data_IF_142378321457
#
_entry.id   IF_142378321457
#
_cell.length_a   1.000
_cell.length_b   1.000
_cell.length_c   1.000
_cell.angle_alpha   90.00
_cell.angle_beta   90.00
_cell.angle_gamma   90.00
#
_symmetry.space_group_name_H-M   'P 1'
#
loop_
_entity.id
_entity.type
_entity.pdbx_description
1 polymer ?
#
# COMPACT_ATOMS: atom_id res chain seq x y z
N UNK A 1 16.80 -27.09 4.94
CA UNK A 1 17.92 -26.62 5.75
C UNK A 1 18.84 -26.09 5.16
N UNK A 2 19.13 -25.92 3.97
CA UNK A 2 20.34 -24.63 3.41
C UNK A 2 19.86 -23.12 3.24
N UNK A 3 18.39 -22.80 2.60
CA UNK A 3 18.00 -21.82 2.52
C UNK A 3 17.95 -20.92 3.99
N UNK A 4 17.76 -21.57 5.15
CA UNK A 4 18.41 -20.70 6.49
C UNK A 4 19.25 -20.70 6.59
N UNK A 5 20.48 -20.96 6.58
CA UNK A 5 21.97 -21.12 6.34
C UNK A 5 22.61 -19.66 5.62
N UNK A 6 22.09 -19.45 4.32
CA UNK A 6 21.84 -18.41 3.66
C UNK A 6 21.63 -16.81 4.24
N UNK A 7 20.16 -17.28 5.01
CA UNK A 7 19.69 -15.96 5.65
C UNK A 7 20.51 -15.55 6.81
N UNK A 8 21.51 -16.13 7.43
CA UNK A 8 21.95 -16.14 8.89
C UNK A 8 23.28 -15.83 8.73
N UNK A 9 23.85 -16.45 7.30
CA UNK A 9 25.26 -15.40 6.89
C UNK A 9 25.61 -14.57 6.32
N UNK A 10 24.22 -13.71 5.66
CA UNK A 10 23.85 -12.07 4.90
C UNK A 10 23.90 -11.41 6.11
N UNK A 11 23.07 -12.21 7.41
CA UNK A 11 22.87 -11.46 8.51
C UNK A 11 24.33 -10.98 9.74
N UNK A 12 25.13 -11.69 9.48
CA UNK A 12 26.15 -11.82 10.30
C UNK A 12 27.58 -11.03 9.63
N UNK A 13 27.39 -11.02 8.14
CA UNK A 13 28.68 -10.04 7.35
C UNK A 13 28.39 -8.30 7.71
N UNK A 14 27.07 -7.62 7.87
CA UNK A 14 26.90 -6.40 8.08
C UNK A 14 27.55 -6.09 9.51
N UNK A 15 28.44 -6.46 10.47
CA UNK A 15 28.80 -6.32 11.86
C UNK A 15 30.02 -5.87 11.52
N UNK A 16 30.99 -6.20 10.84
CA UNK A 16 32.07 -6.75 10.66
C UNK A 16 33.06 -5.08 10.37
N UNK A 17 32.55 -4.45 9.82
CA UNK A 17 33.29 -2.81 9.41
C UNK A 17 32.94 -1.67 11.05
N UNK A 18 33.41 -1.09 11.17
CA UNK A 18 33.74 -0.07 12.17
C UNK A 18 33.49 1.60 11.80
N UNK A 19 32.06 1.26 10.91
CA UNK A 19 31.37 2.77 10.21
C UNK A 19 30.48 3.02 12.15
N UNK A 20 30.02 4.31 12.22
CA UNK A 20 28.92 4.16 13.15
C UNK A 20 27.99 2.85 12.85
N UNK A 21 27.29 2.48 14.32
CA UNK A 21 26.46 1.17 13.57
C UNK A 21 25.23 1.77 12.85
N UNK A 22 24.48 1.40 11.99
CA UNK A 22 23.76 1.25 11.31
C UNK A 22 23.12 1.16 12.28
N UNK A 23 21.58 2.48 12.06
CA UNK A 23 20.12 2.25 12.59
C UNK A 23 19.25 0.94 12.38
N UNK A 24 19.09 0.27 12.64
CA UNK A 24 18.13 -0.81 12.57
C UNK A 24 16.96 -0.61 13.82
N UNK A 25 15.56 -0.24 12.70
CA UNK A 25 14.27 -0.33 13.19
C UNK A 25 13.49 -1.30 13.24
N UNK A 26 13.04 -2.35 13.62
CA UNK A 26 12.20 -3.13 13.62
C UNK A 26 10.82 -2.47 13.75
N UNK A 27 10.04 -2.96 13.09
CA UNK A 27 8.20 -2.63 13.35
C UNK A 27 7.19 -3.75 13.28
N UNK A 28 6.34 -3.92 13.23
CA UNK A 28 4.83 -4.83 12.58
C UNK A 28 3.99 -4.30 13.08
N UNK A 29 2.59 -5.17 12.40
CA UNK A 29 1.07 -4.88 12.67
C UNK A 29 0.61 -5.88 13.05
N UNK A 30 -0.29 -6.49 13.73
CA UNK A 30 -0.89 -7.47 14.09
C UNK A 30 -1.92 -7.29 14.02
N UNK A 31 -2.78 -7.35 13.05
CA UNK A 31 -4.60 -7.09 12.65
C UNK A 31 -5.10 -8.08 12.30
N UNK A 32 -6.40 -8.54 13.01
CA UNK A 32 -7.27 -9.46 12.75
C UNK A 32 -8.27 -8.99 12.72
N UNK A 33 -9.61 -9.47 11.99
CA UNK A 33 -10.42 -9.12 11.66
C UNK A 33 -11.89 -10.17 12.06
N UNK A 34 -12.79 -10.47 12.22
CA UNK A 34 -14.06 -11.31 12.13
C UNK A 34 -14.70 -10.51 11.60
N UNK A 35 -15.06 -11.40 10.06
CA UNK A 35 -16.20 -10.85 9.43
C UNK A 35 -17.75 -11.51 8.23
N UNK A 36 -18.43 -10.86 8.12
CA UNK A 36 -19.53 -11.49 7.39
C UNK A 36 -19.67 -10.86 6.14
N UNK A 37 -19.32 -11.44 5.26
CA UNK A 37 -19.42 -11.69 3.59
C UNK A 37 -20.68 -12.42 2.91
N UNK A 38 -21.73 -11.78 2.29
CA UNK A 38 -22.10 -12.45 1.06
C UNK A 38 -22.08 -12.39 -0.10
N UNK A 39 -21.30 -13.07 -1.23
CA UNK A 39 -21.24 -13.45 -2.24
C UNK A 39 -22.32 -13.21 -3.57
N UNK A 40 -21.82 -12.49 -4.77
CA UNK A 40 -23.04 -12.39 -5.45
C UNK A 40 -23.63 -13.62 -5.94
N UNK A 41 -24.36 -15.05 -4.95
CA UNK A 41 -25.29 -15.44 -5.12
C UNK A 41 -26.01 -15.59 -3.92
N UNK A 42 -25.72 -14.31 -3.32
CA UNK A 42 -26.26 -14.27 -1.79
C UNK A 42 -26.18 -15.42 -0.89
N UNK A 43 -25.12 -15.81 -0.74
CA UNK A 43 -24.54 -16.66 0.25
C UNK A 43 -24.03 -15.92 0.98
N UNK A 44 -23.93 -16.35 2.56
CA UNK A 44 -23.04 -15.40 3.54
C UNK A 44 -22.52 -16.80 4.68
N UNK A 45 -21.07 -16.07 4.27
CA UNK A 45 -20.19 -16.40 5.42
C UNK A 45 -19.42 -16.11 5.74
N UNK A 46 -18.97 -16.32 7.42
CA UNK A 46 -18.58 -15.94 8.62
C UNK A 46 -16.97 -16.51 8.65
N UNK A 47 -16.02 -15.44 8.52
CA UNK A 47 -14.65 -15.85 8.84
C UNK A 47 -13.89 -15.21 10.18
N UNK A 48 -12.95 -15.81 10.54
CA UNK A 48 -12.11 -14.95 11.58
C UNK A 48 -10.79 -14.60 10.61
N UNK A 49 -10.25 -13.55 9.94
CA UNK A 49 -9.26 -13.82 9.12
C UNK A 49 -7.99 -12.27 9.56
N UNK A 50 -6.99 -12.50 8.89
CA UNK A 50 -5.95 -11.72 9.12
C UNK A 50 -6.19 -10.90 7.97
N UNK A 51 -6.18 -9.69 8.76
CA UNK A 51 -6.21 -8.07 7.51
C UNK A 51 -5.00 -7.49 7.53
N UNK A 52 -3.82 -8.37 7.27
CA UNK A 52 -2.52 -7.66 6.69
C UNK A 52 -1.59 -7.56 7.65
N UNK A 53 -1.49 -8.66 8.30
CA UNK A 53 -0.37 -8.96 9.45
C UNK A 53 1.12 -9.04 8.85
N UNK A 54 1.65 -7.96 9.68
CA UNK A 54 3.45 -8.14 8.68
C UNK A 54 4.21 -7.50 9.77
N UNK A 55 5.74 -7.77 9.34
CA UNK A 55 6.97 -7.64 10.47
C UNK A 55 7.88 -6.99 9.71
N UNK A 56 8.63 -6.22 9.72
CA UNK A 56 9.64 -5.54 9.14
C UNK A 56 10.75 -5.09 10.00
N UNK A 57 11.87 -4.78 9.39
CA UNK A 57 13.08 -4.05 9.32
C UNK A 57 13.23 -2.62 9.21
N UNK A 58 13.66 -1.70 8.91
CA UNK A 58 14.01 -0.08 8.48
C UNK A 58 15.42 -0.51 8.95
N UNK A 59 16.74 -0.39 7.91
CA UNK A 59 18.00 0.17 7.91
C UNK A 59 18.20 1.37 7.85
N UNK A 60 18.90 2.26 8.28
CA UNK A 60 19.17 3.73 7.68
C UNK A 60 21.00 3.18 8.52
N UNK A 61 22.30 3.15 7.14
CA UNK A 61 23.41 3.45 8.07
C UNK A 61 23.36 4.88 7.75
N UNK A 62 24.44 5.23 8.82
CA UNK A 62 24.99 7.09 8.90
C UNK A 62 25.51 7.19 8.03
N UNK A 63 25.21 8.84 7.31
CA UNK A 63 25.97 9.42 6.22
C UNK A 63 27.74 9.42 6.84
N UNK A 64 28.54 9.02 5.23
CA UNK A 64 29.73 9.14 5.08
C UNK A 64 30.44 10.16 5.86
N UNK A 65 31.37 10.40 6.64
CA UNK A 65 31.76 11.73 7.10
C UNK A 65 31.65 12.61 6.29
N UNK A 66 31.50 14.06 6.76
CA UNK A 66 31.28 14.91 5.62
C UNK A 66 30.44 14.80 3.99
N UNK A 67 29.65 13.82 4.38
CA UNK A 67 28.71 13.64 3.13
C UNK A 67 27.04 13.39 3.74
N UNK A 68 26.10 13.56 2.60
CA UNK A 68 24.74 13.43 3.44
C UNK A 68 23.83 12.25 2.42
N UNK A 69 25.09 11.63 2.51
CA UNK A 69 25.00 10.72 1.82
C UNK A 69 24.87 9.18 2.77
N UNK A 70 23.42 8.95 2.91
CA UNK A 70 23.28 7.50 3.94
C UNK A 70 22.85 6.22 2.78
N UNK A 71 23.13 5.19 3.58
CA UNK A 71 22.59 3.40 3.04
C UNK A 71 21.44 3.58 3.57
N UNK A 72 20.53 3.25 2.89
CA UNK A 72 19.20 2.60 3.19
C UNK A 72 18.89 1.54 2.74
N UNK A 73 18.19 0.58 3.58
CA UNK A 73 17.52 -0.70 2.92
C UNK A 73 16.32 -0.94 4.21
N UNK A 74 15.50 -1.57 3.31
CA UNK A 74 14.40 -2.34 3.58
C UNK A 74 13.42 -3.63 3.53
N UNK A 75 13.61 -4.09 5.01
CA UNK A 75 13.02 -5.99 4.28
C UNK A 75 11.28 -5.98 5.52
N UNK A 76 10.20 -5.91 4.49
CA UNK A 76 9.26 -6.60 4.98
C UNK A 76 8.75 -7.85 4.57
N UNK A 77 7.75 -8.61 5.77
CA UNK A 77 7.17 -10.05 5.32
C UNK A 77 6.06 -9.65 5.55
N UNK A 78 4.63 -10.28 4.93
CA UNK A 78 3.69 -10.45 5.58
C UNK A 78 3.32 -12.04 6.55
N UNK A 79 2.35 -11.55 7.07
CA UNK A 79 2.16 -12.89 8.10
C UNK A 79 0.89 -13.78 7.33
N UNK A 80 0.49 -14.59 7.32
CA UNK A 80 -0.48 -15.18 6.93
C UNK A 80 -0.37 -16.08 8.12
N UNK A 81 -1.28 -16.30 9.04
CA UNK A 81 -1.32 -17.40 10.46
C UNK A 81 -3.18 -17.47 10.49
N UNK A 82 -3.71 -16.90 9.66
CA UNK A 82 -5.39 -17.69 9.41
C UNK A 82 -5.57 -18.59 8.71
N UNK A 83 -4.80 -18.70 7.51
CA UNK A 83 -4.64 -20.18 6.91
C UNK A 83 -4.39 -21.25 6.96
N UNK A 84 -4.50 -22.55 6.76
CA UNK A 84 -3.99 -23.19 7.23
C UNK A 84 -3.34 -24.04 5.99
N UNK A 85 -3.04 -23.19 5.23
CA UNK A 85 -2.24 -23.25 3.95
C UNK A 85 -0.71 -23.11 3.87
N UNK A 86 0.17 -23.01 2.97
CA UNK A 86 1.01 -23.80 2.96
C UNK A 86 2.02 -22.41 3.17
N UNK A 87 2.05 -21.24 3.30
CA UNK A 87 2.63 -20.11 3.20
C UNK A 87 2.14 -19.03 4.53
N UNK A 88 2.91 -19.08 5.39
CA UNK A 88 2.68 -18.74 6.63
C UNK A 88 3.78 -17.14 6.68
N UNK A 89 4.38 -16.82 5.73
CA UNK A 89 5.11 -15.83 5.18
C UNK A 89 4.84 -15.01 3.91
N UNK A 90 4.43 -13.83 3.61
CA UNK A 90 4.49 -13.66 2.39
C UNK A 90 5.67 -12.32 1.79
N UNK A 91 6.27 -12.58 0.88
CA UNK A 91 7.20 -11.55 0.05
C UNK A 91 6.32 -9.90 -0.06
N UNK A 92 6.73 -8.90 0.78
CA UNK A 92 6.53 -7.81 0.91
C UNK A 92 7.27 -6.68 0.47
N UNK A 93 8.16 -6.39 1.10
CA UNK A 93 9.47 -5.37 0.72
C UNK A 93 10.70 -5.86 0.79
N UNK A 94 11.55 -5.84 -0.09
CA UNK A 94 12.72 -6.20 -0.03
C UNK A 94 13.42 -5.09 -0.87
N UNK A 95 14.17 -4.30 -0.25
CA UNK A 95 14.97 -2.73 -1.43
C UNK A 95 16.17 -2.63 -0.55
N UNK A 96 16.81 -1.85 -1.33
CA UNK A 96 18.52 -1.07 -0.44
C UNK A 96 18.53 -0.18 -1.67
N UNK A 97 19.35 0.56 -1.01
CA UNK A 97 19.23 2.23 -1.73
C UNK A 97 20.14 2.99 -1.11
N UNK A 98 20.07 4.61 -1.74
CA UNK A 98 21.14 5.57 -1.62
C UNK A 98 19.97 6.95 -0.89
N UNK A 99 20.08 7.33 0.32
CA UNK A 99 19.49 8.83 0.34
C UNK A 99 20.37 9.58 0.70
N UNK A 100 20.29 10.99 -0.16
CA UNK A 100 20.65 12.19 0.13
C UNK A 100 19.72 13.11 0.45
N UNK A 101 19.69 13.58 1.64
CA UNK A 101 18.99 15.04 1.80
C UNK A 101 17.21 14.81 1.76
N UNK A 102 16.84 13.39 1.76
CA UNK A 102 15.64 12.83 1.42
C UNK A 102 15.30 12.79 -0.29
N UNK A 103 16.41 12.70 -1.03
CA UNK A 103 16.11 12.59 -2.18
C UNK A 103 16.53 10.93 -1.76
N UNK A 104 15.87 9.91 -2.42
CA UNK A 104 16.20 8.55 -2.61
C UNK A 104 16.22 7.71 -3.94
N UNK A 105 17.24 7.10 -4.21
CA UNK A 105 17.65 5.70 -5.13
C UNK A 105 17.31 5.00 -4.41
N UNK A 106 16.52 3.62 -5.08
CA UNK A 106 16.26 2.15 -4.08
C UNK A 106 15.94 1.69 -5.23
N UNK A 107 17.02 0.41 -5.14
CA UNK A 107 16.54 -0.94 -6.17
C UNK A 107 16.12 -2.21 -5.75
N UNK A 108 14.91 -3.12 -6.28
CA UNK A 108 14.33 -4.47 -5.19
C UNK A 108 13.31 -4.10 -5.47
N UNK A 109 12.56 -4.93 -4.49
CA UNK A 109 11.15 -5.06 -4.29
C UNK A 109 10.33 -4.16 -3.53
N UNK A 110 9.91 -3.37 -3.85
CA UNK A 110 8.86 -2.09 -3.44
C UNK A 110 7.48 -1.47 -3.70
N UNK A 111 6.97 -0.71 -2.94
CA UNK A 111 5.58 -0.35 -3.35
C UNK A 111 5.60 0.69 -4.57
N UNK A 112 4.03 0.53 -5.03
CA UNK A 112 4.08 1.93 -6.26
C UNK A 112 3.56 3.34 -5.46
N UNK A 113 4.51 4.14 -6.10
CA UNK A 113 4.51 5.68 -4.98
C UNK A 113 2.45 5.70 -6.29
N UNK A 114 2.44 5.58 -6.99
CA UNK A 114 1.03 5.99 -7.24
C UNK A 114 -0.13 5.96 -6.59
N UNK A 115 0.02 4.14 -5.84
CA UNK A 115 -1.15 4.09 -4.88
C UNK A 115 -1.11 5.12 -3.31
N UNK A 116 0.11 4.97 -2.85
CA UNK A 116 0.49 6.17 -1.63
C UNK A 116 0.43 7.30 -1.60
N UNK A 117 0.37 7.80 -3.00
CA UNK A 117 0.41 9.40 -3.36
C UNK A 117 -0.64 9.79 -3.94
N UNK A 118 -1.64 9.03 -4.71
CA UNK A 118 -2.68 9.86 -5.53
C UNK A 118 -3.85 9.87 -4.71
N UNK A 119 -3.67 8.75 -3.49
CA UNK A 119 -4.65 8.61 -1.97
C UNK A 119 -5.33 7.30 -2.14
N UNK A 120 -5.00 7.02 -1.98
CA UNK A 120 -5.61 5.22 -1.95
C UNK A 120 -6.35 5.33 -0.43
N UNK A 121 -8.06 5.92 -0.39
CA UNK A 121 -8.14 6.30 0.66
C UNK A 121 -9.23 4.98 0.72
N UNK A 122 -9.01 4.09 1.08
CA UNK A 122 -9.72 2.45 1.03
C UNK A 122 -10.20 2.91 2.53
N UNK A 123 -11.11 3.06 2.55
CA UNK A 123 -11.98 2.67 3.92
C UNK A 123 -12.49 1.32 3.86
N UNK A 124 -11.84 0.34 4.63
CA UNK A 124 -12.12 -1.19 4.76
C UNK A 124 -12.21 -2.25 3.75
N UNK A 125 -11.09 -1.63 2.29
CA UNK A 125 -11.32 -2.81 1.29
C UNK A 125 -11.91 -3.05 0.35
N UNK A 126 -12.61 -1.85 0.33
CA UNK A 126 -12.99 -1.56 -1.03
C UNK A 126 -11.98 -0.88 -1.59
N UNK A 127 -12.17 -0.90 -2.76
CA UNK A 127 -10.90 -0.01 -3.85
C UNK A 127 -12.02 0.50 -5.43
N UNK A 128 -12.33 1.58 -5.53
CA UNK A 128 -12.84 1.81 -6.78
C UNK A 128 -11.66 2.43 -7.61
N UNK A 129 -10.64 2.30 -7.35
CA UNK A 129 -9.29 3.00 -7.90
C UNK A 129 -8.68 1.97 -8.76
N UNK A 130 -8.42 2.48 -10.08
CA UNK A 130 -7.92 1.29 -11.05
C UNK A 130 -6.27 1.82 -10.45
N UNK A 131 -5.55 0.47 -10.39
CA UNK A 131 -3.72 0.93 -10.74
C UNK A 131 -3.85 -0.05 -10.89
N UNK A 132 -2.51 -0.10 -11.22
CA UNK A 132 -1.38 -0.88 -11.77
C UNK A 132 -1.24 -2.09 -10.81
N UNK A 133 -0.86 -2.06 -9.38
CA UNK A 133 -0.31 -2.94 -8.42
C UNK A 133 0.01 -2.59 -7.08
N UNK A 134 0.05 -3.19 -5.98
CA UNK A 134 0.80 -2.56 -4.92
C UNK A 134 2.13 -2.47 -4.22
N UNK A 135 2.73 -3.82 -5.30
CA UNK A 135 4.45 -3.79 -5.26
C UNK A 135 4.67 -4.55 -6.59
N UNK A 136 6.01 -4.18 -7.24
CA UNK A 136 6.60 -5.22 -8.19
C UNK A 136 8.12 -4.83 -7.24
N UNK A 137 8.55 -6.45 -7.73
CA UNK A 137 10.04 -6.38 -7.71
C UNK A 137 10.60 -6.20 -9.43
N UNK A 138 11.83 -6.24 -9.10
CA UNK A 138 13.21 -5.83 -9.96
C UNK A 138 12.87 -4.30 -10.59
N UNK A 139 12.56 -3.33 -9.59
CA UNK A 139 12.34 -2.28 -9.62
C UNK A 139 13.42 -1.26 -9.01
N UNK A 140 13.72 -0.22 -9.97
CA UNK A 140 14.30 1.34 -9.61
C UNK A 140 13.64 2.21 -9.79
N UNK A 141 13.68 2.79 -8.51
CA UNK A 141 13.11 3.61 -7.91
C UNK A 141 13.39 4.99 -7.24
N UNK A 142 13.22 6.16 -7.61
CA UNK A 142 13.90 7.73 -7.43
C UNK A 142 12.60 8.33 -6.77
N UNK A 143 13.21 8.89 -5.02
CA UNK A 143 11.37 9.80 -4.82
C UNK A 143 11.95 10.52 -3.98
N UNK A 144 11.67 12.10 -3.92
CA UNK A 144 11.59 13.05 -3.27
C UNK A 144 10.68 13.65 -2.21
N UNK A 145 10.21 12.88 -1.84
CA UNK A 145 8.91 12.84 -1.38
C UNK A 145 7.56 13.38 -2.23
N UNK A 146 7.92 14.62 -2.66
CA UNK A 146 6.63 15.49 -4.02
C UNK A 146 7.02 14.20 -4.92
N UNK A 147 8.05 14.45 -5.65
CA UNK A 147 8.02 13.41 -7.06
C UNK A 147 8.41 12.18 -6.80
N UNK A 148 7.86 11.21 -7.53
CA UNK A 148 8.72 9.96 -7.47
C UNK A 148 8.49 8.94 -9.10
N UNK A 149 9.45 8.37 -9.17
CA UNK A 149 9.32 7.53 -10.47
C UNK A 149 9.90 6.50 -10.52
N UNK A 150 9.32 5.49 -10.78
CA UNK A 150 9.56 4.06 -10.45
C UNK A 150 9.70 3.41 -11.97
N UNK A 151 10.34 2.72 -11.87
CA UNK A 151 10.45 1.67 -13.46
C UNK A 151 10.65 0.32 -12.84
N UNK A 152 9.65 -0.81 -13.81
CA UNK A 152 10.18 -2.50 -13.43
C UNK A 152 10.75 -2.90 -14.15
N UNK A 153 12.56 -3.54 -14.43
CA UNK A 153 13.55 -3.87 -15.47
C UNK A 153 13.25 -5.54 -15.19
N UNK A 154 13.09 -5.98 -16.62
CA UNK A 154 12.67 -7.45 -16.65
C UNK A 154 11.88 -7.99 -15.58
N UNK A 155 10.56 -7.83 -15.26
CA UNK A 155 9.59 -8.30 -14.82
C UNK A 155 9.22 -9.84 -15.31
N UNK A 156 7.80 -10.19 -14.99
CA UNK A 156 7.37 -11.47 -15.53
C UNK A 156 6.93 -11.99 -16.72
N UNK A 157 7.20 -10.79 -17.69
CA UNK A 157 7.14 -11.23 -18.73
C UNK A 157 7.93 -11.81 -19.67
N UNK A 158 8.90 -11.85 -18.95
CA UNK A 158 10.52 -12.45 -19.70
C UNK A 158 10.43 -11.47 -20.98
N UNK A 159 10.88 -10.50 -21.05
CA UNK A 159 10.59 -9.78 -22.22
C UNK A 159 11.66 -8.73 -21.69
N UNK A 160 12.71 -8.65 -22.81
CA UNK A 160 13.79 -7.83 -22.10
C UNK A 160 13.57 -6.06 -22.35
N UNK A 161 13.78 -4.98 -21.48
CA UNK A 161 13.62 -4.32 -21.29
C UNK A 161 12.57 -3.64 -19.77
N UNK A 162 11.97 -2.55 -19.90
CA UNK A 162 10.97 -1.66 -19.28
C UNK A 162 9.63 -2.48 -19.14
N UNK A 163 9.19 -3.39 -18.50
CA UNK A 163 7.82 -3.93 -18.52
C UNK A 163 6.37 -2.71 -17.88
N UNK A 164 7.59 -1.86 -16.90
CA UNK A 164 6.28 -1.07 -16.20
C UNK A 164 7.12 -0.11 -16.26
N UNK A 165 6.17 1.08 -15.64
CA UNK A 165 6.91 2.32 -15.07
C UNK A 165 6.17 3.66 -14.86
N UNK A 166 6.27 4.29 -13.79
CA UNK A 166 5.18 5.20 -13.35
C UNK A 166 6.09 6.38 -13.18
N UNK A 167 5.04 7.50 -12.78
CA UNK A 167 5.51 9.17 -11.91
C UNK A 167 4.03 9.40 -11.43
N UNK A 168 4.15 9.94 -10.00
CA UNK A 168 3.98 10.61 -9.08
C UNK A 168 4.67 12.00 -8.74
N UNK A 169 3.00 12.98 -8.55
CA UNK A 169 3.84 14.27 -8.17
C UNK A 169 2.35 14.53 -7.02
N UNK A 170 3.04 15.25 -5.90
CA UNK A 170 2.22 15.64 -4.98
C UNK A 170 2.64 16.88 -4.32
N UNK A 171 1.64 17.89 -4.01
CA UNK A 171 1.99 18.87 -3.19
C UNK A 171 0.83 19.84 -2.27
N UNK A 172 1.25 19.84 -1.53
CA UNK A 172 0.21 21.05 -0.36
C UNK A 172 0.26 22.73 -1.08
N UNK A 173 -1.45 22.67 -0.97
CA UNK A 173 -1.94 23.78 -1.50
C UNK A 173 -2.90 24.43 -0.63
N UNK A 174 -2.75 25.17 0.23
CA UNK A 174 -3.65 26.23 1.19
C UNK A 174 -4.06 25.34 2.30
N UNK A 175 -3.07 23.76 2.42
CA UNK A 175 -3.91 23.33 3.47
C UNK A 175 -4.51 22.06 2.62
N UNK A 176 -4.59 21.82 1.11
CA UNK A 176 -5.13 20.64 1.02
C UNK A 176 -3.44 19.75 0.01
N UNK A 177 -3.44 18.13 0.20
CA UNK A 177 -2.69 18.02 0.00
C UNK A 177 -3.41 17.18 -1.27
N UNK A 178 -2.68 17.66 -2.32
CA UNK A 178 -3.37 17.29 -4.06
C UNK A 178 -2.08 16.27 -4.30
N UNK A 179 -2.78 15.52 -5.61
CA UNK A 179 -1.55 14.56 -6.33
C UNK A 179 -1.94 13.88 -7.75
N UNK A 180 -1.15 13.64 -8.57
CA UNK A 180 -1.64 13.21 -9.63
C UNK A 180 -0.52 12.02 -9.70
N UNK A 181 -0.79 11.66 -10.58
CA UNK A 181 0.06 10.03 -11.52
C UNK A 181 -0.13 9.81 -12.25
N UNK A 182 0.87 8.80 -12.93
CA UNK A 182 0.54 7.82 -14.29
C UNK A 182 1.39 6.69 -13.94
N UNK A 183 0.65 5.54 -14.42
CA UNK A 183 1.57 4.23 -15.22
C UNK A 183 0.83 3.31 -16.01
N UNK A 184 2.22 3.00 -16.58
CA UNK A 184 2.07 2.30 -17.95
C UNK A 184 2.72 1.03 -17.92
N UNK A 185 1.40 -0.10 -17.96
CA UNK A 185 2.16 -1.29 -18.17
C UNK A 185 2.53 -1.63 -19.77
N UNK A 186 3.72 -1.70 -19.98
CA UNK A 186 4.31 -1.65 -21.09
C UNK A 186 3.62 -2.94 -21.98
N UNK A 187 3.91 -4.17 -21.08
CA UNK A 187 3.65 -5.67 -21.61
C UNK A 187 2.24 -5.88 -22.08
N UNK A 188 1.12 -5.03 -20.98
CA UNK A 188 -0.50 -5.70 -20.87
C UNK A 188 -0.89 -4.08 -22.45
N UNK A 189 0.17 -2.98 -23.15
CA UNK A 189 -0.69 -1.80 -23.51
C UNK A 189 -1.85 -1.26 -22.53
N UNK A 190 -1.78 -1.27 -21.37
CA UNK A 190 -2.43 -0.57 -20.36
C UNK A 190 -2.04 0.60 -19.37
N UNK A 191 -2.33 1.71 -19.40
CA UNK A 191 -2.04 2.98 -18.54
C UNK A 191 -3.61 3.41 -17.79
N UNK A 192 -2.38 4.28 -16.56
CA UNK A 192 -3.02 4.44 -15.57
C UNK A 192 -3.08 5.36 -15.39
N UNK A 193 -3.93 6.52 -15.15
CA UNK A 193 -4.35 8.29 -14.96
C UNK A 193 -4.79 8.37 -13.54
N UNK A 194 -4.51 9.22 -12.54
CA UNK A 194 -5.28 9.19 -11.30
C UNK A 194 -4.65 10.90 -10.62
N UNK A 195 -5.81 11.25 -9.95
CA UNK A 195 -5.60 12.70 -8.88
C UNK A 195 -6.11 12.21 -8.12
N UNK A 196 -5.80 12.53 -7.31
CA UNK A 196 -6.08 12.76 -5.41
C UNK A 196 -6.01 14.04 -4.71
N UNK A 197 -7.08 14.14 -3.40
CA UNK A 197 -6.77 15.00 -3.58
C UNK A 197 -7.13 15.09 -1.84
N UNK A 198 -6.93 15.64 -0.58
CA UNK A 198 -7.39 15.28 0.53
C UNK A 198 -7.06 16.92 1.87
N UNK A 199 -8.26 16.79 2.50
CA UNK A 199 -7.58 18.24 3.53
C UNK A 199 -8.62 17.68 5.02
N UNK A 200 -7.97 18.63 5.57
CA UNK A 200 -8.41 18.38 6.95
C UNK A 200 -9.13 19.88 7.44
N UNK A 201 -9.88 19.81 8.13
CA UNK A 201 -10.16 21.08 8.49
C UNK A 201 -11.28 20.72 10.04
N UNK A 202 -10.28 21.42 11.23
CA UNK A 202 -10.68 21.07 12.58
C UNK A 202 -10.53 19.34 12.58
N UNK A 203 -11.58 18.81 12.89
CA UNK A 203 -11.66 17.49 13.19
C UNK A 203 -11.88 16.39 11.50
N UNK A 204 -12.79 17.20 11.27
CA UNK A 204 -12.67 16.69 9.58
C UNK A 204 -11.81 16.69 8.59
N UNK A 205 -11.89 15.45 8.06
CA UNK A 205 -10.61 14.97 7.01
C UNK A 205 -11.96 14.76 5.66
N UNK A 206 -11.57 15.05 4.68
CA UNK A 206 -12.06 15.03 2.96
C UNK A 206 -10.77 14.31 2.68
N UNK A 207 -11.62 13.75 1.65
CA UNK A 207 -10.33 12.87 0.79
C UNK A 207 -11.41 12.71 -0.34
N UNK A 208 -10.33 12.47 -1.87
CA UNK A 208 -11.09 12.09 -3.38
C UNK A 208 -10.24 11.53 -4.10
N UNK A 209 -10.40 10.52 -4.43
CA UNK A 209 -9.33 10.47 -5.44
C UNK A 209 -10.30 9.83 -7.09
N UNK A 210 -9.88 9.93 -8.38
CA UNK A 210 -10.36 9.86 -9.50
C UNK A 210 -9.32 8.81 -10.56
N UNK A 211 -9.80 7.82 -10.82
CA UNK A 211 -8.44 7.38 -11.79
C UNK A 211 -8.91 6.70 -13.17
N UNK A 212 -8.15 6.77 -14.07
CA UNK A 212 -8.98 6.53 -15.70
C UNK A 212 -7.53 4.75 -15.88
N UNK A 213 -8.56 4.11 -16.19
CA UNK A 213 -7.23 2.55 -17.12
C UNK A 213 -7.75 2.77 -18.07
N UNK A 214 -6.37 3.13 -18.97
CA UNK A 214 -7.05 3.46 -20.34
C UNK A 214 -6.17 1.97 -21.35
N UNK A 215 -7.20 1.42 -22.02
CA UNK A 215 -7.38 0.06 -22.56
C UNK A 215 -7.91 0.03 -23.64
N UNK A 216 -8.85 -1.09 -23.98
CA UNK A 216 -9.54 -0.99 -25.58
C UNK A 216 -10.95 -0.23 -25.54
N UNK A 217 -11.01 -0.17 -23.76
CA UNK A 217 -12.37 0.52 -23.24
C UNK A 217 -12.16 1.20 -22.00
N UNK A 218 -12.34 2.62 -22.35
CA UNK A 218 -11.70 3.13 -20.98
C UNK A 218 -12.49 2.55 -19.91
N UNK A 219 -12.24 2.88 -18.90
CA UNK A 219 -12.89 2.50 -17.28
C UNK A 219 -12.30 3.56 -16.62
N UNK A 220 -13.23 4.26 -15.60
CA UNK A 220 -12.90 5.06 -14.53
C UNK A 220 -13.88 4.09 -12.56
N UNK A 221 -12.70 4.91 -11.92
CA UNK A 221 -12.88 4.97 -11.07
C UNK A 221 -12.94 5.61 -10.05
N UNK A 222 -13.75 6.40 -8.95
CA UNK A 222 -13.88 7.25 -8.03
C UNK A 222 -13.93 6.98 -6.89
N UNK A 223 -13.20 7.41 -6.10
CA UNK A 223 -13.74 7.56 -4.40
C UNK A 223 -13.63 8.39 -3.44
N UNK A 224 -14.38 8.71 -2.82
CA UNK A 224 -14.39 9.90 -1.67
C UNK A 224 -14.69 9.25 -0.83
N UNK A 225 -14.15 10.00 0.98
CA UNK A 225 -14.30 10.00 2.15
C UNK A 225 -13.96 11.11 2.82
N UNK A 226 -15.26 10.57 3.59
CA UNK A 226 -15.31 11.90 4.67
C UNK A 226 -15.27 11.15 6.12
N UNK A 227 -14.12 11.96 6.81
CA UNK A 227 -13.92 11.29 8.34
C UNK A 227 -13.81 12.33 9.23
N UNK A 228 -14.45 11.64 10.47
CA UNK A 228 -14.82 12.71 11.54
C UNK A 228 -14.70 12.05 13.05
N UNK A 229 -13.54 12.46 13.87
CA UNK A 229 -13.06 11.64 14.60
C UNK A 229 -12.60 10.19 14.62
N UNK A 230 -13.63 8.93 15.08
CA UNK A 230 -13.67 7.75 14.76
C UNK A 230 -14.05 7.15 14.07
N UNK A 231 -14.83 7.99 13.59
CA UNK A 231 -16.74 7.90 12.20
C UNK A 231 -15.62 8.24 11.02
N UNK A 232 -15.71 7.07 9.68
CA UNK A 232 -15.45 7.33 8.35
C UNK A 232 -16.79 7.25 7.84
N UNK A 233 -16.57 7.59 6.74
CA UNK A 233 -18.25 7.42 5.43
C UNK A 233 -16.63 7.53 4.38
N UNK A 234 -17.23 6.41 3.51
CA UNK A 234 -16.80 6.42 1.91
C UNK A 234 -17.75 5.68 1.10
N UNK A 235 -17.40 6.43 -0.18
CA UNK A 235 -18.32 6.18 -1.51
C UNK A 235 -17.58 5.85 -2.11
N UNK A 236 -17.17 4.90 -3.25
CA UNK A 236 -16.91 4.44 -4.64
C UNK A 236 -17.90 4.14 -5.79
N UNK A 237 -17.22 4.51 -6.76
CA UNK A 237 -18.07 4.12 -8.12
C UNK A 237 -16.92 3.76 -8.92
N UNK A 238 -16.68 2.36 -9.25
CA UNK A 238 -16.15 1.90 -10.20
C UNK A 238 -17.05 0.92 -11.51
N UNK A 239 -16.70 1.64 -12.83
CA UNK A 239 -17.28 1.39 -14.24
C UNK A 239 -16.73 -0.33 -13.84
N UNK A 240 -17.91 -1.03 -14.27
CA UNK A 240 -17.92 -1.97 -14.78
C UNK A 240 -17.99 -3.35 -13.20
N UNK A 241 -17.92 -2.59 -12.17
CA UNK A 241 -18.06 -2.97 -11.02
C UNK A 241 -19.49 -3.07 -10.41
N UNK A 242 -19.72 -1.74 -10.05
CA UNK A 242 -20.80 -1.05 -9.58
C UNK A 242 -20.29 0.13 -8.64
N UNK A 243 -20.94 0.27 -7.44
CA UNK A 243 -21.16 1.31 -6.31
C UNK A 243 -21.19 0.73 -5.24
N UNK A 244 -19.93 1.96 -4.03
CA UNK A 244 -20.22 0.76 -2.76
C UNK A 244 -20.42 2.30 -1.69
N UNK A 245 -21.00 2.42 -0.85
CA UNK A 245 -20.75 3.03 0.69
C UNK A 245 -20.39 2.04 1.89
N UNK A 246 -19.53 2.22 2.50
CA UNK A 246 -18.67 2.55 3.86
C UNK A 246 -18.96 2.87 4.82
N UNK A 247 -19.58 2.52 5.97
CA UNK A 247 -19.36 3.03 7.29
C UNK A 247 -18.42 2.56 8.37
N UNK A 248 -17.34 3.19 8.84
CA UNK A 248 -16.29 2.85 9.56
C UNK A 248 -16.54 3.54 10.86
N UNK A 249 -15.80 2.96 11.94
CA UNK A 249 -15.44 3.03 13.40
C UNK A 249 -14.00 2.90 13.86
N UNK A 250 -13.56 3.36 14.55
CA UNK A 250 -12.38 3.10 14.71
C UNK A 250 -11.96 3.89 16.15
N UNK A 251 -11.43 2.84 16.99
CA UNK A 251 -10.81 3.70 18.37
C UNK A 251 -9.56 3.21 19.15
N UNK A 252 -8.90 3.96 18.91
CA UNK A 252 -7.61 3.57 19.55
C UNK A 252 -7.65 3.40 20.76
N UNK A 253 -7.08 2.65 21.82
CA UNK A 253 -7.24 1.78 22.95
C UNK A 253 -6.23 2.60 23.69
N UNK A 254 -5.22 2.28 23.08
CA UNK A 254 -3.61 2.65 23.60
C UNK A 254 -3.20 3.17 21.99
N UNK A 255 -2.06 3.52 22.66
CA UNK A 255 -0.78 4.06 21.61
C UNK A 255 -0.22 3.36 20.44
N UNK A 256 -0.74 1.50 20.72
CA UNK A 256 0.02 0.37 19.81
C UNK A 256 -1.26 -0.44 19.82
N UNK A 257 -2.45 -0.20 20.31
CA UNK A 257 -3.98 -1.22 19.78
C UNK A 257 -5.01 0.09 19.46
N UNK A 258 -5.79 -0.79 18.67
CA UNK A 258 -6.82 -0.16 18.58
C UNK A 258 -7.92 -1.09 17.92
N UNK A 259 -9.20 -1.05 18.22
CA UNK A 259 -10.52 -1.29 17.99
C UNK A 259 -10.74 -0.90 16.74
N UNK A 260 -11.81 -1.78 15.66
CA UNK A 260 -12.64 -1.13 14.85
C UNK A 260 -13.87 -1.84 14.36
N UNK A 261 -14.73 -1.27 13.61
CA UNK A 261 -15.67 -1.83 13.03
C UNK A 261 -16.34 -1.40 11.78
N UNK A 262 -16.61 -2.05 11.20
CA UNK A 262 -16.92 -1.61 9.52
C UNK A 262 -18.04 -2.44 8.86
N UNK A 263 -18.68 -1.43 8.36
CA UNK A 263 -20.39 -1.86 7.07
C UNK A 263 -20.09 -1.13 5.76
N UNK A 264 -20.10 -2.33 4.81
CA UNK A 264 -20.05 -1.84 3.53
C UNK A 264 -21.16 -2.13 2.99
N UNK A 265 -21.87 -1.55 2.07
CA UNK A 265 -23.11 -1.71 0.91
C UNK A 265 -22.13 -1.78 -0.41
N UNK A 266 -22.37 -2.65 -1.08
CA UNK A 266 -22.65 -2.69 -2.21
C UNK A 266 -23.57 -2.72 -3.68
N UNK A 267 -23.47 -2.19 -4.53
CA UNK A 267 -24.93 -2.05 -5.72
C UNK A 267 -24.12 -2.27 -6.74
N UNK A 268 -24.29 -3.75 -7.16
CA UNK A 268 -23.17 -3.58 -8.67
C UNK A 268 -23.76 -3.77 -10.20
N UNK A 269 -23.31 -3.39 -11.02
CA UNK A 269 -23.39 -3.31 -11.84
C UNK A 269 -24.15 -4.44 -12.62
N UNK A 270 -24.57 -5.56 -12.21
CA UNK A 270 -24.99 -7.02 -12.14
C UNK A 270 -26.64 -7.04 -11.23
N UNK A 271 -26.80 -6.09 -10.79
CA UNK A 271 -28.08 -5.66 -10.29
C UNK A 271 -28.37 -6.54 -9.07
N UNK A 272 -27.15 -7.01 -8.12
CA UNK A 272 -27.15 -7.50 -7.11
C UNK A 272 -26.53 -6.80 -6.22
N UNK A 273 -27.12 -6.49 -4.66
CA UNK A 273 -26.89 -6.06 -3.65
C UNK A 273 -25.87 -6.57 -2.93
N UNK A 274 -24.62 -6.18 -2.55
CA UNK A 274 -24.02 -7.08 -1.03
C UNK A 274 -24.08 -6.58 0.30
N UNK A 275 -24.06 -7.20 1.42
CA UNK A 275 -23.71 -6.74 2.26
C UNK A 275 -22.48 -7.10 3.27
N UNK A 276 -21.34 -6.27 3.57
CA UNK A 276 -20.33 -6.69 4.20
C UNK A 276 -20.20 -6.52 5.82
N UNK A 277 -19.96 -6.90 6.99
CA UNK A 277 -19.40 -5.89 7.86
C UNK A 277 -18.19 -6.93 8.76
N UNK A 278 -17.43 -6.10 9.38
CA UNK A 278 -16.26 -6.85 10.39
C UNK A 278 -16.17 -6.11 11.48
N UNK A 279 -15.46 -6.35 12.10
CA UNK A 279 -14.92 -5.87 13.27
C UNK A 279 -13.37 -6.13 13.76
N UNK A 280 -12.57 -5.53 14.36
CA UNK A 280 -11.17 -5.89 14.35
C UNK A 280 -10.58 -5.54 15.53
N UNK A 281 -9.27 -5.63 15.28
CA UNK A 281 -8.53 -5.27 16.35
C UNK A 281 -6.73 -5.22 15.62
N UNK A 282 -6.10 -4.25 15.67
CA UNK A 282 -4.69 -3.89 15.32
C UNK A 282 -3.98 -3.33 16.27
N UNK A 283 -2.86 -3.94 16.42
CA UNK A 283 -1.76 -3.88 17.52
C UNK A 283 -0.60 -3.70 16.47
N UNK A 284 0.03 -2.17 16.79
CA UNK A 284 0.68 -2.03 15.99
C UNK A 284 2.25 -1.70 17.19
N UNK A 285 3.70 -1.92 16.42
CA UNK A 285 4.66 -1.98 17.40
C UNK A 285 5.75 -1.34 17.12
#
# INVERSE_FOLDING_TARGET
>A
MLRLITLTAVALLLFTYGAAAAEITPYGTLNYKYSHDENSSGVAYDKLENNGSKIGIDIIEPSIEGSSLSGIAKLEVGLDVDDSGSNTFDSRLAYVGLDNNGVAITVGRQGHSWVSKTGNFEVYGSNAVFKYGDRSSNTIKLDNGSLSVMAMIDGPSGQDGIDMWEGTLSHSIMGADVSVGYADDVVNDISYWGAGASTTVGDITIASTYTIKDQANDLTGMEATVGWKAITVGYGDKEGTGTYMTYGLSHSMTDSLSVYAELQQDDLDTGTDLQHYSVGTKFTF
#
